data_IF_126446298075
#
_entry.id   IF_126446298075
#
_cell.length_a   1.000
_cell.length_b   1.000
_cell.length_c   1.000
_cell.angle_alpha   90.00
_cell.angle_beta   90.00
_cell.angle_gamma   90.00
#
_symmetry.space_group_name_H-M   'P 1'
#
loop_
_entity.id
_entity.type
_entity.pdbx_description
1 polymer ?
#
# COMPACT_ATOMS: atom_id res chain seq x y z
N UNK A 1 -14.58 0.94 -10.17
CA UNK A 1 -14.96 2.06 -10.58
C UNK A 1 -13.80 3.04 -10.40
N UNK A 2 -12.75 3.21 -10.18
CA UNK A 2 -11.35 4.32 -9.97
C UNK A 2 -10.16 3.72 -10.55
N UNK A 3 -10.69 2.49 -11.51
CA UNK A 3 -9.33 2.41 -12.18
C UNK A 3 -8.74 3.12 -12.99
N UNK A 4 -9.42 3.82 -14.32
CA UNK A 4 -9.18 4.92 -14.95
C UNK A 4 -8.37 6.20 -14.44
N UNK A 5 -8.77 6.89 -13.38
CA UNK A 5 -8.33 7.52 -12.88
C UNK A 5 -6.73 7.57 -11.92
N UNK A 6 -6.43 6.62 -11.75
CA UNK A 6 -5.63 5.22 -11.16
C UNK A 6 -4.80 4.85 -11.63
N UNK A 7 -4.58 4.54 -12.76
CA UNK A 7 -4.50 3.54 -13.86
C UNK A 7 -2.65 3.58 -13.75
N UNK A 8 -2.45 4.88 -13.68
CA UNK A 8 -0.97 4.28 -13.77
C UNK A 8 -0.34 3.86 -12.66
N UNK A 9 -0.86 4.60 -11.32
CA UNK A 9 -0.27 3.81 -9.68
C UNK A 9 -0.57 2.59 -10.00
N UNK A 10 -1.94 2.02 -10.06
CA UNK A 10 -2.78 0.47 -10.17
C UNK A 10 -1.84 -0.26 -11.06
N UNK A 11 -1.38 -0.27 -12.22
CA UNK A 11 -0.71 -0.79 -13.27
C UNK A 11 1.06 -0.58 -12.45
N UNK A 12 1.37 -0.06 -12.01
CA UNK A 12 2.51 -0.27 -11.12
C UNK A 12 2.61 -1.11 -9.88
N UNK A 13 1.55 -1.05 -8.96
CA UNK A 13 1.15 -1.86 -8.06
C UNK A 13 1.17 -3.34 -8.69
N UNK A 14 0.48 -3.37 -9.71
CA UNK A 14 0.45 -5.18 -10.19
C UNK A 14 1.63 -5.27 -10.75
N UNK A 15 2.43 -4.43 -11.42
CA UNK A 15 4.33 -4.51 -11.43
C UNK A 15 4.99 -5.00 -10.67
N UNK A 16 4.80 -4.90 -9.38
CA UNK A 16 5.65 -5.14 -8.48
C UNK A 16 5.23 -6.36 -7.29
N UNK A 17 3.57 -6.60 -7.93
CA UNK A 17 3.11 -8.06 -7.31
C UNK A 17 3.44 -8.87 -7.85
N UNK A 18 3.68 -8.76 -9.43
CA UNK A 18 4.85 -9.57 -10.06
C UNK A 18 5.96 -10.24 -9.58
N UNK A 19 6.65 -9.35 -9.64
CA UNK A 19 7.75 -9.33 -8.59
C UNK A 19 7.75 -10.00 -7.49
N UNK A 20 6.39 -10.38 -6.78
CA UNK A 20 6.57 -11.07 -5.46
C UNK A 20 6.22 -9.80 -4.27
N UNK A 21 6.10 -8.90 -4.26
CA UNK A 21 5.65 -7.94 -2.83
C UNK A 21 3.66 -8.26 -2.87
N UNK A 22 3.73 -8.33 -2.03
CA UNK A 22 2.76 -8.75 -1.36
C UNK A 22 1.35 -7.80 -0.79
N UNK A 23 0.52 -7.32 -1.39
CA UNK A 23 0.01 -6.37 -0.92
C UNK A 23 -1.11 -6.41 0.13
N UNK A 24 -1.09 -5.97 1.15
CA UNK A 24 -1.93 -6.62 2.05
C UNK A 24 -2.87 -5.12 3.22
N UNK A 25 -4.11 -5.12 2.81
CA UNK A 25 -5.02 -3.98 3.41
C UNK A 25 -5.81 -4.89 4.95
N UNK A 26 -6.10 -3.78 5.89
CA UNK A 26 -6.55 -4.18 7.06
C UNK A 26 -8.44 -4.36 6.75
N UNK A 27 -8.17 -5.82 7.02
CA UNK A 27 -9.82 -5.75 6.78
C UNK A 27 -11.05 -5.00 7.91
N UNK A 28 -10.43 -4.46 9.16
CA UNK A 28 -11.04 -3.69 9.91
C UNK A 28 -11.26 -1.93 9.63
N UNK A 29 -10.65 -1.65 8.55
CA UNK A 29 -10.34 -0.32 8.13
C UNK A 29 -10.81 -0.68 6.80
N UNK A 30 -11.39 -1.39 5.94
CA UNK A 30 -12.23 -1.61 4.96
C UNK A 30 -13.29 -1.84 5.20
N UNK A 31 -13.71 -2.43 6.18
CA UNK A 31 -14.98 -2.45 6.70
C UNK A 31 -15.44 -1.31 7.46
N UNK A 32 -15.18 -0.19 8.08
CA UNK A 32 -15.30 1.09 8.87
C UNK A 32 -15.48 2.00 7.67
N UNK A 33 -14.44 1.69 6.45
CA UNK A 33 -14.72 2.07 5.68
C UNK A 33 -15.82 2.20 3.82
N UNK A 34 -16.92 1.10 4.77
CA UNK A 34 -17.91 0.44 3.92
C UNK A 34 -17.33 -0.50 2.25
N UNK A 35 -15.69 -0.42 2.29
CA UNK A 35 -15.27 -1.39 1.18
C UNK A 35 -15.79 -2.92 1.43
N UNK A 36 -16.39 -3.32 0.62
CA UNK A 36 -16.55 -4.92 0.05
C UNK A 36 -15.32 -5.71 -0.64
N UNK A 37 -15.22 -7.13 -0.52
CA UNK A 37 -13.68 -7.96 -1.19
C UNK A 37 -13.33 -7.38 -3.04
N UNK A 38 -14.38 -7.53 -3.38
CA UNK A 38 -14.33 -7.05 -4.63
C UNK A 38 -14.13 -5.62 -4.53
N UNK A 39 -13.81 -4.50 -4.33
CA UNK A 39 -13.65 -3.41 -4.24
C UNK A 39 -11.97 -3.00 -4.69
N UNK A 40 -11.44 -4.56 -4.01
CA UNK A 40 -9.91 -4.56 -4.01
C UNK A 40 -9.24 -4.95 -5.38
N UNK A 41 -8.16 -4.99 -5.92
CA UNK A 41 -7.49 -5.57 -7.01
C UNK A 41 -7.34 -7.02 -6.54
N UNK A 42 -7.51 -7.99 -7.56
CA UNK A 42 -7.42 -9.19 -7.45
C UNK A 42 -5.90 -9.68 -6.60
N UNK A 43 -5.28 -8.84 -6.94
CA UNK A 43 -3.22 -9.07 -6.28
C UNK A 43 -3.61 -8.68 -4.85
N UNK A 44 -4.64 -7.60 -4.45
CA UNK A 44 -4.39 -7.53 -2.97
C UNK A 44 -4.75 -8.19 -1.74
N UNK A 45 -4.48 -8.87 -0.99
CA UNK A 45 -5.05 -9.86 0.31
C UNK A 45 -5.42 -8.52 1.28
N UNK A 46 -6.61 -8.90 1.89
CA UNK A 46 -7.06 -8.73 2.86
C UNK A 46 -7.04 -9.50 3.91
N UNK A 47 -6.38 -9.00 5.07
CA UNK A 47 -5.88 -9.12 6.00
C UNK A 47 -6.72 -8.87 7.55
N UNK A 48 -7.52 -9.48 8.33
CA UNK A 48 -8.17 -8.53 9.55
C UNK A 48 -7.90 -7.87 9.71
N UNK A 49 -6.40 -7.93 10.65
CA UNK A 49 -6.38 -6.54 10.57
C UNK A 49 -4.69 -6.16 10.68
N UNK A 50 -4.30 -5.48 9.56
CA UNK A 50 -3.13 -4.80 9.79
C UNK A 50 -2.11 -4.73 10.61
N UNK A 51 -2.55 -4.14 11.64
CA UNK A 51 -1.36 -4.33 12.74
C UNK A 51 -1.00 -5.72 13.39
N UNK A 52 -1.87 -6.51 13.28
CA UNK A 52 -1.77 -7.49 14.30
C UNK A 52 -0.86 -8.45 12.72
N UNK A 53 -0.87 -7.75 11.14
CA UNK A 53 0.12 -8.54 10.00
C UNK A 53 1.29 -8.03 10.65
N UNK A 54 1.48 -6.22 10.83
CA UNK A 54 2.66 -6.40 11.24
C UNK A 54 3.77 -6.67 12.32
N UNK A 55 2.97 -6.87 13.31
CA UNK A 55 3.33 -7.65 14.46
C UNK A 55 3.90 -9.06 14.05
N UNK A 56 2.86 -9.59 13.71
CA UNK A 56 3.33 -11.40 13.24
C UNK A 56 4.60 -11.45 12.14
N UNK A 57 4.84 -10.41 11.50
CA UNK A 57 6.49 -10.16 10.30
C UNK A 57 7.51 -10.01 11.18
N UNK A 58 7.01 -9.19 11.74
CA UNK A 58 8.19 -8.34 12.65
C UNK A 58 8.43 -9.47 13.80
N UNK A 59 7.83 -10.33 14.31
CA UNK A 59 8.33 -11.54 15.61
C UNK A 59 8.88 -13.11 14.63
N UNK A 60 8.69 -12.49 13.24
CA UNK A 60 9.52 -13.74 12.21
C UNK A 60 10.84 -13.27 11.94
N UNK A 61 11.55 -11.91 12.29
CA UNK A 61 12.34 -11.18 11.95
C UNK A 61 12.63 -10.08 11.02
N UNK A 62 11.61 -9.91 10.82
CA UNK A 62 11.67 -8.63 9.58
C UNK A 62 11.32 -7.54 10.13
N UNK A 63 11.85 -6.26 8.52
CA UNK A 63 11.95 -5.18 9.79
C UNK A 63 10.74 -4.51 8.75
N UNK A 64 10.18 -3.11 10.17
CA UNK A 64 9.49 -2.75 9.57
C UNK A 64 9.91 -1.20 8.89
N UNK A 65 9.67 -1.04 7.85
CA UNK A 65 10.26 -0.22 6.90
C UNK A 65 8.85 0.93 6.87
N UNK A 66 9.33 2.35 7.51
CA UNK A 66 8.22 3.25 7.23
C UNK A 66 8.66 4.29 6.36
N UNK A 67 8.27 4.50 5.27
CA UNK A 67 8.95 5.45 3.93
C UNK A 67 8.43 6.81 4.49
N UNK A 68 9.06 7.74 4.53
CA UNK A 68 9.54 9.11 4.69
C UNK A 68 8.83 10.18 3.38
N UNK A 69 7.73 10.78 2.79
CA UNK A 69 7.67 11.03 1.58
C UNK A 69 8.33 12.58 1.47
N UNK A 70 9.11 12.67 1.09
CA UNK A 70 9.53 14.39 1.14
C UNK A 70 9.38 14.67 -0.02
N UNK A 71 8.39 16.16 -0.20
CA UNK A 71 8.52 17.17 -1.08
C UNK A 71 9.30 17.87 -1.01
N UNK A 72 9.64 17.77 -2.58
CA UNK A 72 11.17 19.27 -3.06
C UNK A 72 10.19 20.40 -3.35
N UNK A 73 10.12 21.14 -2.47
CA UNK A 73 9.30 22.57 -2.30
C UNK A 73 10.25 24.17 -3.44
N UNK A 74 11.74 23.40 -3.43
CA UNK A 74 12.19 24.52 -3.62
C UNK A 74 13.33 23.88 -4.78
N UNK A 75 13.77 24.45 -6.06
CA UNK A 75 14.81 23.45 -6.85
C UNK A 75 16.14 23.86 -5.91
N UNK A 76 17.32 23.45 -6.64
CA UNK A 76 18.83 23.75 -6.11
C UNK A 76 18.97 25.20 -6.14
N UNK A 77 18.29 25.64 -7.55
CA UNK A 77 18.48 26.88 -8.05
C UNK A 77 17.63 28.19 -7.18
N UNK A 78 17.00 27.87 -7.07
CA UNK A 78 15.34 28.96 -5.93
C UNK A 78 16.50 29.00 -4.34
N UNK A 79 17.12 28.14 -3.75
CA UNK A 79 18.10 28.24 -2.24
C UNK A 79 19.59 28.71 -2.60
N UNK A 80 19.95 29.18 -3.90
CA UNK A 80 21.12 29.76 -3.72
C UNK A 80 21.20 30.85 -4.29
#
# INVERSE_FOLDING_TARGET
>A
KNYQRYKAAVDRMRYFSMLGVKFKVCGLAAKDYGYALEDFQDFVEVVPSAINELVYWQQQGYVLMQPTILSKKYSVEEIR
#
